data_IF_178561190506
#
_entry.id   IF_178561190506
#
_cell.length_a   1.000
_cell.length_b   1.000
_cell.length_c   1.000
_cell.angle_alpha   90.00
_cell.angle_beta   90.00
_cell.angle_gamma   90.00
#
_symmetry.space_group_name_H-M   'P 1'
#
loop_
_entity.id
_entity.type
_entity.pdbx_description
1 polymer ?
#
# COMPACT_ATOMS: atom_id res chain seq x y z
N UNK A 1 -26.48 -59.53 39.73
CA UNK A 1 -25.54 -59.40 38.78
C UNK A 1 -25.19 -58.10 38.57
N UNK A 2 -23.81 -57.60 38.84
CA UNK A 2 -22.56 -56.49 38.79
C UNK A 2 -23.71 -54.92 37.87
N UNK A 3 -23.26 -54.24 39.00
CA UNK A 3 -23.43 -52.67 38.90
C UNK A 3 -21.78 -52.48 38.62
N UNK A 4 -21.58 -51.43 37.76
CA UNK A 4 -20.08 -50.39 37.60
C UNK A 4 -20.39 -49.75 36.84
N UNK A 5 -20.05 -48.59 36.53
CA UNK A 5 -19.04 -48.07 37.75
C UNK A 5 -19.17 -46.35 37.87
N UNK A 6 -19.07 -45.70 38.37
CA UNK A 6 -18.84 -44.12 38.22
C UNK A 6 -17.75 -44.29 38.84
N UNK A 7 -16.66 -43.03 37.92
CA UNK A 7 -15.39 -42.58 38.50
C UNK A 7 -15.22 -41.12 38.61
N UNK A 8 -15.23 -39.85 39.75
CA UNK A 8 -15.15 -39.04 39.95
C UNK A 8 -13.70 -38.74 40.58
N UNK A 9 -13.42 -37.14 40.36
CA UNK A 9 -12.57 -36.69 41.09
C UNK A 9 -10.90 -36.81 41.48
N UNK A 10 -9.80 -35.98 41.67
CA UNK A 10 -10.06 -34.54 42.21
C UNK A 10 -8.91 -33.52 41.29
N UNK A 11 -9.51 -32.44 40.80
CA UNK A 11 -9.47 -31.16 42.10
C UNK A 11 -7.81 -31.09 43.02
N UNK A 12 -7.13 -29.87 42.22
CA UNK A 12 -5.93 -28.78 43.16
C UNK A 12 -5.51 -28.14 41.90
N UNK A 13 -5.81 -27.29 42.22
CA UNK A 13 -5.55 -25.99 43.65
C UNK A 13 -4.19 -25.45 43.73
N UNK A 14 -3.57 -24.56 42.80
CA UNK A 14 -2.73 -23.59 42.58
C UNK A 14 -2.91 -22.18 42.02
N UNK A 15 -3.68 -21.70 43.10
CA UNK A 15 -3.09 -19.99 44.04
C UNK A 15 -3.24 -18.79 43.52
N UNK A 16 -3.94 -17.69 43.15
CA UNK A 16 -3.84 -16.25 43.23
C UNK A 16 -2.58 -16.05 42.59
N UNK A 17 -2.77 -15.34 41.76
CA UNK A 17 -1.96 -13.92 41.50
C UNK A 17 -3.06 -12.46 40.82
N UNK A 18 -3.26 -12.25 43.00
CA UNK A 18 -4.23 -10.94 42.99
C UNK A 18 -3.34 -9.90 42.50
N UNK A 19 -3.50 -9.31 41.29
CA UNK A 19 -3.07 -7.87 40.77
C UNK A 19 -3.40 -6.56 41.87
N UNK A 20 -2.54 -5.94 42.65
CA UNK A 20 -3.23 -4.80 43.34
C UNK A 20 -2.53 -3.78 42.72
N UNK A 21 -3.04 -2.20 42.26
CA UNK A 21 -3.08 -2.00 41.98
C UNK A 21 -2.71 -0.53 42.98
N UNK A 22 -1.49 -0.73 43.62
CA UNK A 22 -0.86 -0.17 44.77
C UNK A 22 0.86 -0.11 44.83
N UNK A 23 1.54 -0.31 44.01
CA UNK A 23 3.04 0.26 44.28
C UNK A 23 3.45 0.81 42.96
N UNK A 24 3.19 2.42 42.58
CA UNK A 24 4.05 2.91 42.10
C UNK A 24 5.61 3.22 43.08
N UNK A 25 6.36 3.10 42.72
CA UNK A 25 7.07 4.32 43.18
C UNK A 25 8.76 3.97 42.21
N UNK A 26 8.79 5.25 41.52
CA UNK A 26 10.43 5.43 40.81
C UNK A 26 11.35 4.27 39.97
N UNK A 27 11.86 4.24 38.53
CA UNK A 27 12.67 5.72 38.33
C UNK A 27 12.97 5.19 37.12
N UNK A 28 12.70 5.92 36.31
CA UNK A 28 12.90 5.99 34.34
C UNK A 28 13.88 7.60 34.27
N UNK A 29 15.40 7.38 34.37
CA UNK A 29 15.93 8.54 33.69
C UNK A 29 15.80 8.65 32.44
N UNK A 30 15.26 10.02 32.23
CA UNK A 30 15.11 10.67 31.02
C UNK A 30 16.57 10.69 30.70
N UNK A 31 17.15 10.49 29.98
CA UNK A 31 18.23 10.88 29.17
C UNK A 31 18.03 11.82 27.43
N UNK A 32 17.95 13.19 28.07
CA UNK A 32 17.55 14.29 26.68
C UNK A 32 18.79 14.06 25.95
N UNK A 33 19.58 14.16 25.27
CA UNK A 33 20.38 13.92 24.51
C UNK A 33 19.92 15.16 23.25
N UNK A 34 19.95 16.27 23.77
CA UNK A 34 20.06 17.44 22.88
C UNK A 34 21.36 17.62 21.43
N UNK A 35 20.99 17.24 20.16
CA UNK A 35 21.53 17.56 19.08
C UNK A 35 21.30 18.73 18.23
N UNK A 36 22.25 19.81 18.55
CA UNK A 36 21.94 21.05 18.12
C UNK A 36 22.31 20.85 16.91
N UNK A 37 21.30 21.77 15.63
CA UNK A 37 22.23 21.68 14.53
C UNK A 37 21.78 23.53 14.11
N UNK A 38 22.51 24.34 13.85
CA UNK A 38 22.50 25.77 14.14
C UNK A 38 21.11 26.25 12.47
N UNK A 39 20.60 26.91 12.87
CA UNK A 39 19.90 27.58 11.97
C UNK A 39 20.23 29.00 11.69
N UNK A 40 20.45 29.45 10.16
CA UNK A 40 21.24 30.66 9.87
C UNK A 40 20.34 31.79 10.34
N UNK A 41 21.08 33.10 10.63
CA UNK A 41 19.67 34.27 11.14
C UNK A 41 19.76 35.27 10.25
N UNK A 42 18.45 35.77 10.10
CA UNK A 42 18.03 36.36 9.44
C UNK A 42 18.72 37.90 9.08
N UNK A 43 19.23 38.46 7.56
CA UNK A 43 20.17 39.70 7.42
C UNK A 43 19.13 41.16 7.42
N UNK A 44 19.54 42.06 8.57
CA UNK A 44 19.19 43.41 8.69
C UNK A 44 19.19 44.34 7.51
N UNK A 45 18.38 44.89 6.73
CA UNK A 45 19.11 46.15 6.10
C UNK A 45 19.16 47.20 7.19
N UNK A 46 20.68 47.31 6.46
CA UNK A 46 20.81 49.01 6.74
C UNK A 46 21.98 50.17 5.67
N UNK A 47 22.14 51.07 5.59
CA UNK A 47 22.87 51.79 4.69
C UNK A 47 24.07 52.42 5.27
N UNK A 48 24.60 53.04 3.79
CA UNK A 48 25.83 54.14 4.15
C UNK A 48 27.32 53.07 3.43
N UNK A 49 28.22 53.03 2.48
CA UNK A 49 28.58 54.16 1.48
C UNK A 49 30.61 54.22 2.48
N UNK A 50 31.57 53.67 1.33
CA UNK A 50 32.21 54.12 0.65
C UNK A 50 33.76 53.10 0.62
N UNK A 51 34.45 52.84 -0.79
CA UNK A 51 35.91 52.43 -0.88
C UNK A 51 36.06 51.41 -1.56
N UNK A 52 36.91 51.62 -2.42
CA UNK A 52 37.94 51.43 -3.19
C UNK A 52 38.02 50.27 -4.34
N UNK A 53 38.68 50.50 -5.11
CA UNK A 53 39.39 49.48 -6.24
C UNK A 53 39.01 48.21 -6.89
N UNK A 54 38.15 48.77 -8.56
CA UNK A 54 37.78 47.63 -9.44
C UNK A 54 38.63 46.79 -9.58
N UNK A 55 38.28 45.39 -9.49
CA UNK A 55 39.10 44.27 -10.45
C UNK A 55 38.08 43.19 -11.22
N UNK A 56 38.44 43.94 -12.79
CA UNK A 56 37.74 43.28 -13.63
C UNK A 56 38.04 41.49 -13.53
N UNK A 57 36.49 40.98 -13.45
CA UNK A 57 36.59 39.65 -13.97
C UNK A 57 35.62 39.51 -14.78
N UNK A 58 35.88 38.42 -15.79
CA UNK A 58 35.05 38.20 -16.91
C UNK A 58 34.00 37.41 -16.51
N UNK A 59 32.88 37.77 -16.05
CA UNK A 59 31.09 37.15 -16.01
C UNK A 59 30.92 36.38 -17.36
N UNK A 60 31.54 35.04 -17.38
CA UNK A 60 30.44 34.18 -18.52
C UNK A 60 29.13 34.32 -17.82
N UNK A 61 28.09 35.15 -18.91
CA UNK A 61 26.66 34.90 -18.62
C UNK A 61 26.62 33.57 -19.21
N UNK A 62 25.98 32.68 -18.62
CA UNK A 62 25.53 31.14 -18.71
C UNK A 62 24.02 31.84 -18.41
N UNK A 63 23.07 31.88 -19.34
CA UNK A 63 21.44 32.15 -19.37
C UNK A 63 20.69 30.93 -19.13
N UNK A 64 19.90 30.47 -17.69
CA UNK A 64 19.77 29.43 -17.70
C UNK A 64 18.51 29.74 -18.73
N UNK A 65 18.73 28.69 -20.07
CA UNK A 65 17.53 28.41 -20.75
C UNK A 65 16.00 27.72 -20.18
N UNK A 66 15.27 28.36 -19.32
CA UNK A 66 13.98 27.72 -19.29
C UNK A 66 13.74 27.57 -20.66
N UNK A 67 13.69 26.54 -21.03
CA UNK A 67 12.68 25.95 -22.22
C UNK A 67 11.31 25.32 -22.13
N UNK A 68 10.90 26.81 -21.94
CA UNK A 68 9.07 26.74 -21.45
C UNK A 68 8.77 26.15 -22.96
N UNK A 69 7.68 25.14 -23.62
CA UNK A 69 7.38 24.55 -24.70
C UNK A 69 5.81 25.47 -24.68
N UNK A 70 6.33 26.57 -25.68
CA UNK A 70 5.54 27.51 -26.38
C UNK A 70 4.49 26.93 -27.54
N UNK A 71 3.74 26.36 -26.84
CA UNK A 71 2.08 25.64 -27.76
C UNK A 71 2.08 27.25 -29.07
N UNK A 72 2.80 27.13 -30.37
CA UNK A 72 1.59 28.22 -31.01
C UNK A 72 0.15 28.13 -30.72
N UNK A 73 -0.90 29.04 -30.61
CA UNK A 73 -2.18 29.40 -30.58
C UNK A 73 -2.71 29.15 -32.01
N UNK A 74 -2.09 28.55 -33.34
CA UNK A 74 -1.98 28.65 -34.69
C UNK A 74 -2.70 27.67 -35.00
N UNK A 75 -2.46 26.40 -34.54
CA UNK A 75 -3.61 25.03 -34.86
C UNK A 75 -4.40 24.33 -33.79
N UNK A 76 -5.38 25.53 -33.63
CA UNK A 76 -6.49 24.57 -33.08
C UNK A 76 -7.45 23.88 -34.05
N UNK A 77 -7.29 22.78 -33.73
CA UNK A 77 -8.18 21.71 -34.84
C UNK A 77 -9.39 21.50 -34.10
N UNK A 78 -10.49 22.41 -34.69
CA UNK A 78 -12.06 22.84 -34.27
C UNK A 78 -12.35 21.55 -34.47
N UNK A 79 -12.56 20.43 -33.43
CA UNK A 79 -13.30 18.84 -33.92
C UNK A 79 -14.78 19.62 -33.92
N UNK A 80 -15.43 19.49 -34.86
CA UNK A 80 -16.61 19.56 -34.79
C UNK A 80 -17.68 18.14 -34.05
N UNK A 81 -18.64 18.37 -33.45
CA UNK A 81 -19.55 17.32 -33.18
C UNK A 81 -19.75 16.01 -34.02
N UNK A 82 -19.85 16.48 -35.25
CA UNK A 82 -19.46 15.32 -36.09
C UNK A 82 -18.30 14.30 -36.09
N UNK A 83 -17.06 14.98 -35.20
CA UNK A 83 -16.31 14.05 -35.98
C UNK A 83 -15.89 13.26 -34.14
N UNK A 84 -17.29 13.21 -33.34
CA UNK A 84 -17.23 12.15 -32.38
C UNK A 84 -17.11 10.69 -32.81
N UNK A 85 -16.71 9.85 -32.04
CA UNK A 85 -17.12 8.47 -32.69
C UNK A 85 -18.34 8.09 -32.09
N UNK A 86 -19.25 8.16 -33.25
CA UNK A 86 -20.93 7.57 -33.05
C UNK A 86 -21.10 6.27 -33.47
N UNK A 87 -19.84 5.42 -32.03
CA UNK A 87 -20.50 4.62 -31.90
C UNK A 87 -21.76 4.07 -30.91
N UNK A 88 -22.70 4.20 -31.45
CA UNK A 88 -24.45 3.73 -30.97
C UNK A 88 -23.62 2.31 -30.12
N UNK A 89 -23.91 2.61 -29.29
CA UNK A 89 -23.71 0.91 -28.35
C UNK A 89 -24.95 -0.08 -28.49
N UNK A 90 -25.11 -0.22 -29.72
CA UNK A 90 -25.72 -1.27 -30.09
C UNK A 90 -25.97 -2.60 -29.37
N UNK A 91 -26.97 -2.75 -28.72
CA UNK A 91 -26.59 -3.89 -27.14
C UNK A 91 -25.42 -5.07 -27.98
N UNK A 92 -24.67 -5.24 -26.85
CA UNK A 92 -23.43 -6.30 -26.83
C UNK A 92 -23.77 -7.93 -27.06
N UNK A 93 -24.35 -7.75 -28.40
CA UNK A 93 -24.91 -9.59 -28.79
C UNK A 93 -23.69 -10.34 -28.86
N UNK A 94 -22.32 -9.97 -28.10
CA UNK A 94 -21.15 -10.81 -28.41
C UNK A 94 -20.79 -11.12 -26.73
N UNK A 95 -21.86 -11.16 -25.85
CA UNK A 95 -21.54 -12.72 -24.86
C UNK A 95 -21.95 -13.70 -25.62
N UNK A 96 -20.65 -14.27 -26.44
CA UNK A 96 -20.68 -15.55 -26.72
C UNK A 96 -20.68 -16.40 -25.63
N UNK A 97 -22.00 -17.11 -25.38
CA UNK A 97 -22.51 -17.96 -24.73
C UNK A 97 -21.46 -18.94 -24.94
N UNK A 98 -20.45 -19.37 -24.30
CA UNK A 98 -19.62 -20.43 -24.10
C UNK A 98 -19.57 -21.52 -23.74
N UNK A 99 -20.18 -22.38 -24.35
CA UNK A 99 -20.29 -23.96 -23.69
C UNK A 99 -19.63 -24.11 -22.41
N UNK A 100 -20.53 -25.20 -21.46
CA UNK A 100 -19.51 -25.32 -19.99
C UNK A 100 -18.26 -25.78 -20.23
N UNK A 101 -18.34 -26.51 -21.67
CA UNK A 101 -16.86 -27.20 -21.77
C UNK A 101 -15.80 -26.95 -22.59
N UNK A 102 -16.19 -25.74 -23.35
CA UNK A 102 -15.13 -24.88 -23.77
C UNK A 102 -14.77 -23.62 -22.62
N UNK A 103 -15.73 -23.40 -21.64
CA UNK A 103 -14.71 -22.44 -20.77
C UNK A 103 -14.15 -23.71 -19.37
N UNK A 104 -14.39 -24.74 -19.54
CA UNK A 104 -13.59 -25.77 -18.80
C UNK A 104 -12.25 -26.30 -19.40
N UNK A 105 -12.16 -26.07 -20.71
CA UNK A 105 -11.00 -26.52 -21.36
C UNK A 105 -9.74 -25.34 -21.02
N UNK A 106 -10.11 -24.21 -21.34
CA UNK A 106 -9.57 -22.90 -20.72
C UNK A 106 -8.97 -22.58 -19.35
N UNK A 107 -9.56 -23.66 -18.44
CA UNK A 107 -9.08 -23.81 -17.15
C UNK A 107 -8.01 -24.56 -16.52
N UNK A 108 -7.90 -25.88 -17.70
CA UNK A 108 -6.76 -26.38 -17.13
C UNK A 108 -5.50 -25.80 -17.52
N UNK A 109 -4.76 -25.85 -16.51
CA UNK A 109 -3.13 -25.87 -16.81
C UNK A 109 -2.81 -26.68 -17.44
N UNK A 110 -2.33 -25.53 -18.58
CA UNK A 110 -1.10 -25.76 -19.54
C UNK A 110 0.02 -26.51 -19.26
N UNK A 111 -0.01 -27.98 -19.01
CA UNK A 111 1.27 -28.79 -19.02
C UNK A 111 2.18 -28.63 -19.90
N UNK A 112 2.08 -28.72 -21.00
CA UNK A 112 2.86 -28.50 -22.08
C UNK A 112 3.59 -26.94 -22.28
N UNK A 113 3.36 -25.81 -21.65
CA UNK A 113 4.02 -24.73 -21.53
C UNK A 113 5.53 -24.83 -20.84
N UNK A 114 6.58 -24.29 -21.71
CA UNK A 114 7.69 -24.71 -21.71
C UNK A 114 7.86 -23.92 -19.89
N UNK A 115 7.97 -25.32 -19.37
CA UNK A 115 8.62 -24.77 -17.88
C UNK A 115 9.85 -24.06 -17.93
N UNK A 116 9.96 -22.90 -17.55
CA UNK A 116 11.22 -22.18 -17.20
C UNK A 116 12.29 -22.77 -16.05
N UNK A 117 12.77 -23.91 -16.06
CA UNK A 117 13.18 -24.67 -15.23
C UNK A 117 14.03 -24.01 -14.08
N UNK A 118 14.12 -22.50 -13.67
CA UNK A 118 13.97 -21.58 -13.04
C UNK A 118 13.11 -21.82 -12.12
N UNK A 119 11.89 -22.71 -11.62
CA UNK A 119 11.10 -22.08 -10.79
C UNK A 119 11.17 -23.73 -9.98
N UNK A 120 11.95 -23.00 -8.92
CA UNK A 120 12.38 -23.82 -7.76
C UNK A 120 11.22 -24.48 -7.12
N UNK A 121 11.25 -25.49 -6.38
CA UNK A 121 9.99 -25.68 -5.96
C UNK A 121 9.35 -25.30 -4.54
N UNK A 122 9.79 -23.90 -4.56
CA UNK A 122 9.04 -23.05 -3.94
C UNK A 122 8.40 -22.15 -4.45
N UNK A 123 8.50 -21.76 -5.46
CA UNK A 123 8.12 -20.44 -6.45
C UNK A 123 6.58 -20.88 -6.28
N UNK A 124 5.17 -19.59 -6.19
CA UNK A 124 4.21 -19.77 -6.52
C UNK A 124 4.02 -20.08 -7.90
N UNK A 125 3.30 -21.29 -8.32
CA UNK A 125 2.56 -21.54 -9.93
C UNK A 125 1.66 -20.70 -10.20
N UNK A 126 1.75 -19.56 -11.26
CA UNK A 126 0.50 -18.92 -11.42
C UNK A 126 -0.67 -19.94 -12.61
N UNK A 127 -1.70 -19.37 -11.55
CA UNK A 127 -2.88 -19.96 -11.92
C UNK A 127 -3.76 -19.58 -13.50
N UNK A 128 -3.35 -18.60 -13.80
CA UNK A 128 -3.49 -18.08 -15.79
C UNK A 128 -2.27 -17.06 -15.83
N UNK A 129 -1.58 -17.77 -16.79
CA UNK A 129 -0.21 -17.16 -17.59
C UNK A 129 -0.63 -16.05 -18.45
N UNK A 130 -0.47 -15.05 -19.16
CA UNK A 130 -0.99 -14.49 -19.94
C UNK A 130 0.10 -14.62 -21.16
N UNK A 131 -0.57 -15.17 -22.30
CA UNK A 131 0.29 -16.08 -23.23
C UNK A 131 0.37 -14.51 -24.50
N UNK A 132 -0.64 -13.46 -24.02
CA UNK A 132 -1.52 -12.73 -25.63
C UNK A 132 -2.26 -13.64 -26.46
N UNK A 133 -2.64 -14.65 -26.25
CA UNK A 133 -3.58 -14.79 -26.97
C UNK A 133 -5.41 -14.72 -26.31
N UNK A 134 -5.26 -14.00 -25.42
CA UNK A 134 -6.92 -13.37 -25.69
C UNK A 134 -7.34 -12.59 -26.19
N UNK A 135 -8.94 -12.78 -26.67
CA UNK A 135 -9.40 -12.11 -27.65
C UNK A 135 -10.06 -10.40 -27.27
N UNK A 136 -8.21 -9.35 -27.61
CA UNK A 136 -8.85 -8.31 -27.14
C UNK A 136 -8.40 -7.29 -27.93
N UNK A 137 -8.75 -5.94 -28.14
CA UNK A 137 -7.98 -4.69 -29.39
C UNK A 137 -7.07 -4.51 -29.13
N UNK A 138 -5.95 -4.72 -27.66
CA UNK A 138 -4.85 -4.34 -27.23
C UNK A 138 -4.01 -5.89 -26.38
N UNK A 139 -2.83 -6.04 -26.67
CA UNK A 139 -2.22 -6.85 -26.32
C UNK A 139 -2.00 -6.37 -24.81
N UNK A 140 -2.07 -7.46 -24.03
CA UNK A 140 -1.88 -7.19 -22.29
C UNK A 140 -0.59 -7.13 -22.03
N UNK A 141 -0.39 -5.87 -20.85
CA UNK A 141 1.01 -4.97 -20.58
C UNK A 141 1.49 -6.63 -20.19
N UNK A 142 0.99 -8.10 -19.35
CA UNK A 142 2.21 -8.51 -18.95
C UNK A 142 2.88 -9.18 -19.86
N UNK A 143 2.56 -9.27 -21.46
CA UNK A 143 3.79 -10.00 -22.95
C UNK A 143 4.45 -8.86 -22.95
N UNK A 144 4.29 -7.88 -22.98
CA UNK A 144 5.28 -6.59 -22.98
C UNK A 144 6.25 -6.21 -21.96
N UNK A 145 5.95 -6.41 -20.95
CA UNK A 145 6.98 -5.61 -19.41
C UNK A 145 8.07 -6.38 -19.85
N UNK A 146 8.21 -7.59 -19.89
CA UNK A 146 9.81 -8.14 -19.75
C UNK A 146 10.09 -8.86 -18.47
N UNK A 147 8.81 -8.54 -17.66
CA UNK A 147 8.81 -8.87 -16.37
C UNK A 147 9.09 -10.37 -16.44
N UNK A 148 9.43 -11.17 -15.39
CA UNK A 148 9.61 -12.66 -14.91
C UNK A 148 8.23 -13.21 -15.09
N UNK A 149 7.29 -14.53 -15.12
CA UNK A 149 6.45 -15.21 -15.48
C UNK A 149 6.08 -15.65 -13.78
N UNK A 150 7.09 -15.71 -13.00
CA UNK A 150 7.04 -15.58 -11.59
C UNK A 150 6.13 -14.77 -10.45
N UNK A 151 6.17 -13.36 -11.04
CA UNK A 151 5.79 -12.46 -10.58
C UNK A 151 3.75 -12.31 -11.11
N UNK A 152 3.51 -13.18 -11.88
CA UNK A 152 2.13 -13.24 -12.39
C UNK A 152 1.58 -14.66 -11.25
N UNK A 153 2.53 -15.43 -11.00
CA UNK A 153 2.25 -16.78 -9.43
C UNK A 153 1.73 -15.63 -8.51
N UNK A 154 2.31 -14.44 -8.01
CA UNK A 154 2.34 -14.01 -6.80
C UNK A 154 0.77 -13.32 -6.48
N UNK A 155 0.40 -13.61 -5.21
CA UNK A 155 -0.91 -12.51 -4.94
C UNK A 155 -0.58 -10.95 -4.74
N UNK A 156 -1.20 -10.35 -5.09
CA UNK A 156 -1.23 -8.98 -5.09
C UNK A 156 -2.13 -8.20 -4.16
N UNK A 157 -1.55 -7.69 -3.02
CA UNK A 157 -2.90 -6.75 -2.15
C UNK A 157 -3.14 -5.65 -2.13
N UNK A 158 -4.40 -5.18 -3.10
CA UNK A 158 -5.11 -3.41 -2.96
C UNK A 158 -5.61 -3.61 -2.00
N UNK A 159 -4.84 -2.36 -0.88
CA UNK A 159 -5.27 -1.87 0.40
C UNK A 159 -5.24 -0.26 0.16
N UNK A 160 -5.69 0.41 1.20
CA UNK A 160 -5.83 1.91 1.65
C UNK A 160 -4.95 1.59 3.13
N UNK A 161 -3.74 2.14 3.44
CA UNK A 161 -3.15 1.56 4.19
C UNK A 161 -3.93 2.18 5.93
N UNK A 162 -4.12 1.53 6.82
CA UNK A 162 -4.85 1.91 8.00
C UNK A 162 -4.23 3.28 8.38
N UNK A 163 -4.94 3.81 9.47
CA UNK A 163 -4.18 5.20 9.94
C UNK A 163 -3.24 4.47 11.20
N UNK A 164 -2.39 4.46 11.55
CA UNK A 164 -1.37 4.14 12.91
C UNK A 164 -1.85 4.58 14.17
N UNK A 165 -2.12 3.52 15.07
CA UNK A 165 -2.70 3.77 16.24
C UNK A 165 -1.78 4.75 17.20
N UNK A 166 -0.56 5.04 17.04
CA UNK A 166 0.08 5.92 17.69
C UNK A 166 0.17 7.27 16.77
N UNK A 167 -0.21 7.70 16.06
CA UNK A 167 -0.34 9.23 15.86
C UNK A 167 -1.54 9.39 15.27
N UNK A 168 -2.45 10.62 15.61
CA UNK A 168 -3.59 11.43 15.05
C UNK A 168 -3.14 12.09 13.84
N UNK A 169 -2.56 11.63 12.90
CA UNK A 169 -2.66 11.87 11.38
C UNK A 169 -3.83 11.29 10.74
N UNK A 170 -4.07 11.70 9.43
CA UNK A 170 -4.44 10.94 8.71
C UNK A 170 -4.22 10.51 7.18
N UNK A 171 -2.71 11.48 6.67
CA UNK A 171 -2.79 11.87 5.21
C UNK A 171 -2.37 10.83 4.72
N UNK A 172 -1.92 9.83 5.24
CA UNK A 172 -1.21 8.49 4.40
C UNK A 172 -2.44 7.06 4.09
N UNK A 173 -3.75 7.48 4.67
CA UNK A 173 -4.70 6.75 4.43
C UNK A 173 -5.21 7.67 3.02
N UNK A 174 -5.20 8.60 2.39
CA UNK A 174 -5.92 8.72 1.31
C UNK A 174 -5.77 8.06 0.00
N UNK A 175 -4.63 7.37 0.04
CA UNK A 175 -4.31 6.55 -1.15
C UNK A 175 -4.34 4.89 -1.36
N UNK A 176 -4.88 4.63 -2.61
CA UNK A 176 -4.87 3.14 -2.52
C UNK A 176 -3.21 2.91 -2.77
N UNK A 177 -3.30 1.67 -2.23
CA UNK A 177 -1.74 1.08 -2.67
C UNK A 177 -1.49 -0.87 -2.43
N UNK A 178 -0.56 -1.04 -3.68
CA UNK A 178 -0.67 -2.45 -4.02
C UNK A 178 0.76 -2.61 -3.84
N UNK A 179 0.57 -3.52 -2.68
CA UNK A 179 1.48 -4.40 -2.16
C UNK A 179 1.77 -6.28 -2.57
N UNK A 180 3.12 -6.48 -2.69
CA UNK A 180 2.87 -7.63 -3.83
C UNK A 180 2.94 -9.04 -2.03
N UNK A 181 2.16 -10.13 -2.21
CA UNK A 181 2.32 -11.07 -0.71
C UNK A 181 4.04 -11.43 -0.58
N UNK A 182 4.31 -11.95 0.49
CA UNK A 182 5.57 -12.33 1.02
C UNK A 182 5.72 -13.83 0.58
N UNK A 183 6.91 -14.10 -0.21
CA UNK A 183 7.28 -15.39 -0.56
C UNK A 183 7.64 -15.81 0.92
N UNK A 184 7.37 -17.49 0.47
CA UNK A 184 7.39 -18.34 1.86
C UNK A 184 9.12 -18.41 2.18
N UNK A 185 9.94 -18.00 1.04
CA UNK A 185 11.57 -18.59 1.09
C UNK A 185 12.15 -17.90 0.33
N UNK A 186 12.70 -17.16 0.68
CA UNK A 186 13.75 -15.81 0.40
C UNK A 186 13.24 -14.76 0.54
N UNK A 187 12.31 -14.66 1.04
CA UNK A 187 11.79 -12.92 1.80
C UNK A 187 12.64 -12.48 2.87
N UNK A 188 13.09 -13.34 3.57
CA UNK A 188 14.07 -12.85 4.68
C UNK A 188 15.36 -14.06 5.15
N UNK A 189 15.96 -13.92 5.21
CA UNK A 189 17.15 -14.81 6.29
C UNK A 189 18.50 -13.86 6.70
N UNK A 190 19.06 -14.53 7.67
CA UNK A 190 20.02 -13.56 8.11
C UNK A 190 21.49 -13.76 7.22
N UNK A 191 22.44 -13.07 7.25
CA UNK A 191 23.72 -13.10 6.70
C UNK A 191 24.30 -13.88 7.67
N UNK A 192 25.25 -15.03 7.28
CA UNK A 192 26.07 -15.43 8.24
C UNK A 192 27.32 -14.65 8.55
N UNK A 193 27.93 -13.74 8.19
CA UNK A 193 28.68 -13.15 8.10
C UNK A 193 28.47 -11.51 9.18
N UNK A 194 27.48 -11.00 8.81
CA UNK A 194 27.50 -10.05 9.66
C UNK A 194 25.95 -10.05 10.10
N UNK A 195 25.08 -10.93 10.37
CA UNK A 195 24.10 -11.10 10.58
C UNK A 195 22.53 -10.11 10.27
N UNK A 196 23.07 -9.55 9.22
CA UNK A 196 22.24 -8.34 8.17
C UNK A 196 20.91 -9.09 7.50
N UNK A 197 19.32 -8.67 7.93
CA UNK A 197 18.31 -9.39 6.97
C UNK A 197 18.45 -9.09 5.24
N UNK A 198 19.07 -10.47 4.47
CA UNK A 198 19.01 -10.55 3.07
C UNK A 198 18.01 -10.91 2.58
N UNK A 199 17.52 -10.77 1.21
CA UNK A 199 16.42 -10.78 1.06
C UNK A 199 16.97 -11.62 -0.51
N UNK A 200 16.21 -12.69 -1.23
CA UNK A 200 16.19 -12.74 -2.57
C UNK A 200 15.01 -12.22 -3.71
N UNK A 201 13.97 -11.45 -2.91
CA UNK A 201 12.78 -10.90 -3.72
C UNK A 201 12.79 -9.95 -3.86
N UNK A 202 12.90 -9.41 -5.55
CA UNK A 202 13.16 -8.19 -5.99
C UNK A 202 11.89 -7.19 -6.00
N UNK A 203 10.48 -7.82 -5.12
CA UNK A 203 9.26 -6.78 -5.41
C UNK A 203 9.07 -6.34 -3.79
N UNK A 204 10.27 -6.66 -2.93
CA UNK A 204 10.10 -6.70 -1.11
C UNK A 204 9.80 -5.45 -0.99
N UNK A 205 10.71 -4.34 -1.95
CA UNK A 205 10.59 -2.78 -1.63
C UNK A 205 10.21 -2.14 -2.04
N UNK A 206 9.04 -2.68 -3.35
CA UNK A 206 8.25 -1.96 -4.57
C UNK A 206 6.57 -2.22 -4.03
N UNK A 207 6.32 -0.72 -3.95
CA UNK A 207 5.07 -0.51 -3.92
C UNK A 207 4.19 0.82 -4.57
N UNK A 208 3.51 0.28 -4.73
CA UNK A 208 2.68 1.35 -6.08
C UNK A 208 1.63 1.97 -5.53
N UNK A 209 1.52 3.27 -5.66
CA UNK A 209 0.14 4.25 -5.03
C UNK A 209 -0.90 4.59 -6.31
N UNK A 210 -1.95 4.64 -6.25
CA UNK A 210 -3.37 4.90 -6.67
C UNK A 210 -4.19 5.78 -6.45
N UNK A 211 -4.90 6.66 -7.41
CA UNK A 211 -6.05 7.28 -6.80
C UNK A 211 -6.85 6.27 -6.06
N UNK A 212 -7.80 5.84 -7.21
CA UNK A 212 -9.04 5.52 -7.46
C UNK A 212 -8.90 3.73 -7.01
N UNK A 213 -9.66 3.14 -6.15
CA UNK A 213 -9.50 1.37 -6.38
C UNK A 213 -9.55 0.43 -7.97
N UNK A 214 -10.53 1.33 -8.40
CA UNK A 214 -10.69 0.81 -9.91
C UNK A 214 -9.50 0.91 -11.05
N UNK A 215 -8.04 1.78 -10.63
CA UNK A 215 -7.13 2.10 -11.19
C UNK A 215 -6.48 0.92 -10.87
N UNK A 216 -5.88 0.26 -9.47
CA UNK A 216 -5.17 -0.45 -9.36
C UNK A 216 -5.82 -1.66 -9.48
N UNK A 217 -6.66 -2.06 -9.23
CA UNK A 217 -7.46 -3.56 -10.18
C UNK A 217 -7.10 -3.68 -11.67
N UNK A 218 -7.40 -1.95 -12.66
CA UNK A 218 -7.43 -2.63 -13.95
C UNK A 218 -5.87 -2.23 -14.15
N UNK A 219 -4.45 -1.98 -13.70
CA UNK A 219 -3.69 -2.15 -13.57
C UNK A 219 -3.00 -3.74 -13.28
N UNK A 220 -3.51 -4.26 -11.65
CA UNK A 220 -3.40 -5.71 -12.07
C UNK A 220 -3.83 -6.35 -12.79
N UNK A 221 -4.91 -6.34 -13.28
CA UNK A 221 -5.83 -7.21 -14.68
C UNK A 221 -4.85 -7.12 -16.25
N UNK A 222 -4.22 -5.44 -15.94
CA UNK A 222 -3.28 -5.36 -17.33
C UNK A 222 -2.23 -6.39 -17.24
N UNK A 223 -1.13 -6.57 -15.97
CA UNK A 223 -0.27 -7.20 -15.49
C UNK A 223 -0.58 -8.59 -15.79
N UNK A 224 -1.61 -9.15 -15.39
CA UNK A 224 -1.97 -10.57 -15.08
C UNK A 224 -1.83 -10.75 -13.94
N UNK A 225 -1.63 -9.85 -12.66
CA UNK A 225 -1.61 -10.51 -11.03
C UNK A 225 -2.85 -11.12 -10.60
N UNK A 226 -2.64 -11.79 -9.63
CA UNK A 226 -3.45 -12.27 -9.01
C UNK A 226 -3.95 -11.45 -8.03
N UNK A 227 -5.27 -10.84 -7.71
CA UNK A 227 -5.19 -9.23 -6.65
C UNK A 227 -6.06 -9.68 -5.73
N UNK A 228 -6.40 -9.31 -4.33
CA UNK A 228 -7.19 -9.59 -3.22
C UNK A 228 -7.50 -8.01 -2.62
N UNK A 229 -8.37 -7.12 -2.77
CA UNK A 229 -8.75 -6.29 -2.44
C UNK A 229 -9.23 -5.58 -1.37
N UNK A 230 -8.72 -5.68 -0.33
CA UNK A 230 -9.00 -5.08 1.12
C UNK A 230 -9.83 -3.95 0.96
N UNK A 231 -11.21 -3.81 1.55
CA UNK A 231 -11.56 -2.56 1.59
C UNK A 231 -11.72 -2.08 2.80
N UNK A 232 -10.94 -0.27 2.97
CA UNK A 232 -10.71 0.42 4.05
C UNK A 232 -11.69 0.46 5.19
N UNK A 233 -11.28 0.13 6.65
CA UNK A 233 -12.28 0.16 7.95
C UNK A 233 -12.23 1.66 8.14
N UNK A 234 -13.06 2.04 8.07
CA UNK A 234 -13.75 3.31 8.49
C UNK A 234 -14.13 3.59 9.77
N UNK A 235 -13.73 4.69 10.23
CA UNK A 235 -13.87 4.90 12.07
C UNK A 235 -15.66 5.51 11.46
N UNK A 236 -16.56 4.73 12.29
CA UNK A 236 -17.88 5.62 12.59
C UNK A 236 -17.74 7.02 12.92
N UNK A 237 -18.31 7.82 12.85
CA UNK A 237 -18.54 9.44 13.00
C UNK A 237 -19.68 9.24 14.37
N UNK A 238 -19.41 9.83 15.89
CA UNK A 238 -19.95 9.74 16.46
C UNK A 238 -20.40 10.75 17.24
N UNK A 239 -21.67 12.10 16.96
CA UNK A 239 -21.46 13.11 18.05
C UNK A 239 -20.77 13.35 19.35
N UNK A 240 -20.11 14.18 19.64
CA UNK A 240 -19.52 14.54 20.60
C UNK A 240 -20.12 15.60 21.20
N UNK A 241 -20.54 15.75 22.43
CA UNK A 241 -20.92 16.38 22.97
C UNK A 241 -20.11 16.99 24.07
N UNK A 242 -19.51 17.86 24.81
CA UNK A 242 -18.83 18.01 26.20
C UNK A 242 -20.27 18.33 27.25
N UNK A 243 -20.99 18.61 26.97
CA UNK A 243 -22.03 18.86 28.20
C UNK A 243 -22.67 17.51 28.33
N UNK A 244 -22.38 16.18 27.86
CA UNK A 244 -22.96 14.78 28.00
C UNK A 244 -21.71 14.37 29.10
N UNK A 245 -20.84 14.81 29.40
CA UNK A 245 -19.96 15.10 30.58
C UNK A 245 -20.22 15.56 32.22
N UNK A 246 -21.73 15.71 31.84
CA UNK A 246 -22.00 16.88 33.48
C UNK A 246 -23.48 16.52 33.67
N UNK A 247 -23.83 15.22 32.58
CA UNK A 247 -25.41 14.97 32.65
C UNK A 247 -25.72 14.85 34.14
N UNK A 248 -26.65 15.03 34.55
CA UNK A 248 -27.07 14.24 36.04
C UNK A 248 -27.66 12.93 36.12
N UNK A 249 -27.10 12.18 36.34
CA UNK A 249 -27.86 10.91 37.01
C UNK A 249 -28.91 10.85 37.46
N UNK A 250 -29.89 10.36 37.43
CA UNK A 250 -30.74 10.39 38.83
C UNK A 250 -30.74 9.10 39.62
N UNK A 251 -29.93 8.08 39.06
CA UNK A 251 -29.73 6.94 39.30
C UNK A 251 -28.39 6.68 40.25
N UNK A 252 -27.71 6.02 41.00
CA UNK A 252 -26.73 5.32 41.14
C UNK A 252 -25.48 5.67 40.24
N UNK A 253 -24.50 6.76 40.57
CA UNK A 253 -23.44 7.12 39.25
C UNK A 253 -22.69 5.61 38.74
N UNK A 254 -22.58 5.07 37.56
CA UNK A 254 -21.73 4.07 36.82
C UNK A 254 -19.62 4.60 37.64
N UNK A 255 -19.67 5.73 37.15
CA UNK A 255 -18.22 6.01 37.40
C UNK A 255 -17.90 7.09 37.81
N UNK A 256 -17.07 7.71 38.67
CA UNK A 256 -16.88 9.11 38.98
C UNK A 256 -15.52 9.76 37.45
N UNK A 257 -16.61 11.03 37.04
CA UNK A 257 -15.58 11.44 35.70
C UNK A 257 -14.59 11.99 36.24
N UNK A 258 -13.47 12.12 36.00
CA UNK A 258 -12.14 12.85 36.52
C UNK A 258 -12.36 14.69 36.29
N UNK A 259 -11.88 14.82 34.30
CA UNK A 259 -12.38 15.38 33.69
C UNK A 259 -12.97 15.27 32.78
#
# INVERSE_FOLDING_TARGET
MACCQAALVPFRMCRDLHFDPRKASSTICCVVDLILLPTPPPSRMSLLRVGGVARLRAARLAAPLNARFVSNPADQVKTSPADAPTDTHKGSSLINKQSPAQSLARHQPDYEATIDHGTSSFSPVPKRVMDGSEPGTTLPAAVLSGAPTDLQARTVRIYRPAKPASQSGTWHSHHWRMDWDILQKGHRWENPLMGWQSSADGMQGTNIKFKSKEDAIAFAQKQGYEYFVQEPNERRFVPKAYANNFLHEHRKLKHIKTK
#
